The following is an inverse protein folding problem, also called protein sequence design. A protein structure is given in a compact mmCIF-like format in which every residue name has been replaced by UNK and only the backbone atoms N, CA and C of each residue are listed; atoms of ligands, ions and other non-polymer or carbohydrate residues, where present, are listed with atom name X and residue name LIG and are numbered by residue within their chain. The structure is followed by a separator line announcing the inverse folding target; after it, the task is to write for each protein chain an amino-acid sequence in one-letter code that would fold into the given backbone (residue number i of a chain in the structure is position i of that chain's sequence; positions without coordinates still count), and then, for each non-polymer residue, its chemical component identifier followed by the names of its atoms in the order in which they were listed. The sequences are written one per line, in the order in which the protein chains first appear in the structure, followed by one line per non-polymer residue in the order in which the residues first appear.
data_IF_125019233806
#
_entry.id   IF_125019233806
#
_cell.length_a   1.000
_cell.length_b   1.000
_cell.length_c   1.000
_cell.angle_alpha   90.00
_cell.angle_beta   90.00
_cell.angle_gamma   90.00
#
_symmetry.space_group_name_H-M   'P 1'
#
loop_
_entity.id
_entity.type
_entity.pdbx_description
1 polymer ?
#
# COMPACT_ATOMS: atom_id res chain seq x y z
N UNK A 1 -2.24 -14.38 28.99
CA UNK A 1 -1.66 -14.31 28.21
C UNK A 1 -1.37 -14.86 27.13
N UNK A 2 -1.44 -14.16 26.08
CA UNK A 2 -1.74 -15.06 24.31
C UNK A 2 -0.27 -15.14 24.02
N UNK A 3 -0.02 -16.84 23.45
CA UNK A 3 1.46 -17.35 23.32
C UNK A 3 1.57 -16.45 21.62
N UNK A 4 2.72 -15.77 21.69
CA UNK A 4 2.98 -14.96 20.21
C UNK A 4 3.63 -16.31 19.51
N UNK A 5 2.80 -16.24 18.55
CA UNK A 5 3.47 -17.54 17.28
C UNK A 5 3.95 -16.44 16.56
N UNK A 6 3.27 -15.73 15.83
CA UNK A 6 3.48 -15.01 14.67
C UNK A 6 4.22 -14.01 14.85
N UNK A 7 4.05 -13.17 16.15
CA UNK A 7 4.51 -11.67 15.79
C UNK A 7 3.59 -10.19 15.49
N UNK A 8 2.87 -10.85 15.45
CA UNK A 8 1.17 -9.91 15.21
C UNK A 8 0.68 -10.23 15.57
N UNK A 9 0.16 -9.26 16.65
CA UNK A 9 -0.94 -9.46 17.93
C UNK A 9 -2.47 -9.61 17.30
N UNK A 10 -2.92 -9.49 16.33
CA UNK A 10 -4.62 -9.29 15.50
C UNK A 10 -4.55 -10.86 15.02
N UNK A 11 -3.15 -11.54 14.50
CA UNK A 11 -3.67 -12.71 13.62
C UNK A 11 -3.60 -13.70 15.06
N UNK A 12 -2.68 -13.48 16.18
CA UNK A 12 -2.42 -13.98 17.30
C UNK A 12 -3.78 -14.03 18.07
N UNK A 13 -4.98 -12.56 18.22
CA UNK A 13 -5.74 -12.73 18.79
C UNK A 13 -6.68 -13.23 17.95
N UNK A 14 -6.93 -13.83 16.78
CA UNK A 14 -7.72 -14.24 16.06
C UNK A 14 -7.96 -15.90 15.89
N UNK A 15 -6.35 -16.37 15.96
CA UNK A 15 -6.42 -17.87 16.61
C UNK A 15 -6.31 -18.05 18.20
N UNK A 16 -6.91 -17.32 18.83
CA UNK A 16 -6.83 -17.33 20.26
C UNK A 16 -8.45 -17.25 20.72
N UNK A 17 -9.41 -16.99 19.66
CA UNK A 17 -10.75 -16.79 19.68
C UNK A 17 -11.18 -15.80 20.67
N UNK A 18 -10.88 -14.89 21.27
CA UNK A 18 -11.04 -14.14 21.95
C UNK A 18 -11.62 -12.83 21.06
N UNK A 19 -12.61 -12.48 21.58
CA UNK A 19 -13.36 -11.11 20.81
C UNK A 19 -13.05 -9.95 21.52
N UNK A 20 -12.57 -10.31 23.19
CA UNK A 20 -12.57 -8.65 23.55
C UNK A 20 -11.38 -8.17 23.37
N UNK A 21 -10.48 -8.75 22.85
CA UNK A 21 -9.24 -8.33 22.78
C UNK A 21 -8.94 -7.89 21.16
N UNK A 22 -9.59 -8.64 20.43
CA UNK A 22 -9.95 -8.18 19.13
C UNK A 22 -10.10 -7.00 18.80
N UNK A 23 -11.43 -6.01 19.53
CA UNK A 23 -12.08 -5.29 19.20
C UNK A 23 -11.19 -4.22 20.10
N UNK A 24 -10.58 -4.43 21.26
CA UNK A 24 -9.11 -3.59 21.77
C UNK A 24 -8.33 -2.83 20.65
N UNK A 25 -7.87 -3.95 20.01
CA UNK A 25 -6.96 -4.12 19.27
C UNK A 25 -6.93 -3.18 17.93
N UNK A 26 -8.31 -3.46 17.53
CA UNK A 26 -8.64 -2.84 16.20
C UNK A 26 -8.98 -1.16 16.98
N UNK A 27 -9.85 -0.48 17.80
CA UNK A 27 -9.56 0.90 18.20
C UNK A 27 -8.50 1.20 18.64
N UNK A 28 -7.19 0.47 19.03
CA UNK A 28 -5.86 1.03 19.15
C UNK A 28 -5.04 1.07 17.70
N UNK A 29 -5.29 0.54 17.07
CA UNK A 29 -5.18 0.67 15.03
C UNK A 29 -5.94 1.53 14.67
N UNK A 30 -6.77 1.97 14.49
CA UNK A 30 -7.70 3.05 13.45
C UNK A 30 -7.09 4.32 13.67
N UNK A 31 -6.50 4.79 15.43
CA UNK A 31 -6.07 6.16 15.55
C UNK A 31 -4.77 6.28 14.63
N UNK A 32 -3.42 5.66 14.72
CA UNK A 32 -2.87 5.09 13.89
C UNK A 32 -3.17 4.89 12.62
N UNK A 33 -3.35 3.89 12.36
CA UNK A 33 -3.88 3.67 11.11
C UNK A 33 -4.54 4.73 9.98
N UNK A 34 -5.41 5.75 10.48
CA UNK A 34 -6.07 7.21 9.69
C UNK A 34 -5.34 7.99 9.39
N UNK A 35 -4.21 8.48 10.58
CA UNK A 35 -2.74 9.45 10.45
C UNK A 35 -2.05 8.54 8.81
N UNK A 36 -1.56 7.70 8.91
CA UNK A 36 -1.25 6.78 8.12
C UNK A 36 -1.69 6.97 6.65
N UNK A 37 -3.23 6.79 6.90
CA UNK A 37 -4.13 6.22 5.51
C UNK A 37 -4.37 8.08 4.72
N UNK A 38 -4.87 9.05 6.25
CA UNK A 38 -4.72 10.30 5.51
C UNK A 38 -3.29 11.19 4.98
N UNK A 39 -2.20 10.69 5.51
CA UNK A 39 -0.92 11.04 5.01
C UNK A 39 -0.39 10.72 3.73
N UNK A 40 -1.17 8.98 3.20
CA UNK A 40 -1.01 8.42 2.05
C UNK A 40 -2.20 8.69 1.14
N UNK A 41 -3.18 9.36 1.59
CA UNK A 41 -4.05 9.88 0.53
C UNK A 41 -4.17 11.23 0.22
N UNK A 42 -3.46 11.78 1.12
CA UNK A 42 -3.16 13.67 0.61
C UNK A 42 -1.92 13.38 -0.26
N UNK A 43 -0.82 12.39 0.02
CA UNK A 43 0.41 12.42 -1.18
C UNK A 43 -0.22 12.16 -2.30
N UNK A 44 -1.30 10.97 -2.80
CA UNK A 44 -1.88 10.40 -4.00
C UNK A 44 -2.90 11.34 -4.56
N UNK A 45 -3.28 11.78 -4.12
CA UNK A 45 -4.86 13.25 -3.86
C UNK A 45 -3.94 14.19 -4.81
N UNK A 46 -2.37 14.92 -4.12
CA UNK A 46 -2.16 15.79 -4.96
C UNK A 46 -1.11 15.50 -5.71
N UNK A 47 -1.00 14.08 -6.34
CA UNK A 47 -0.40 13.71 -7.76
C UNK A 47 -1.30 13.75 -8.52
N UNK A 48 -2.43 13.20 -8.24
CA UNK A 48 -3.58 12.95 -9.24
C UNK A 48 -3.84 14.43 -9.41
N UNK A 49 -4.36 15.27 -8.60
CA UNK A 49 -4.16 16.71 -9.54
C UNK A 49 -3.70 17.36 -10.35
N UNK A 50 -2.15 17.26 -10.00
CA UNK A 50 -1.25 17.86 -10.70
C UNK A 50 -1.14 17.15 -12.44
N UNK A 51 -1.63 15.91 -12.29
CA UNK A 51 -1.82 14.89 -13.45
C UNK A 51 -2.96 15.65 -14.18
N UNK A 52 -4.07 15.65 -13.59
CA UNK A 52 -5.24 16.31 -13.74
C UNK A 52 -5.43 17.61 -14.48
N UNK A 53 -4.29 18.31 -14.33
CA UNK A 53 -4.13 19.83 -14.69
C UNK A 53 -3.57 19.83 -15.56
N UNK A 54 -2.44 19.08 -15.45
CA UNK A 54 -1.26 18.79 -16.88
C UNK A 54 -2.11 18.11 -18.00
N UNK A 55 -3.39 17.65 -17.42
CA UNK A 55 -4.19 17.04 -18.18
C UNK A 55 -5.07 17.52 -19.39
N UNK A 56 -5.68 18.23 -18.44
CA UNK A 56 -6.71 19.00 -18.56
C UNK A 56 -6.85 20.39 -19.68
N UNK A 57 -5.08 20.55 -19.52
CA UNK A 57 -4.66 21.60 -20.59
C UNK A 57 -4.29 21.08 -21.87
N UNK A 58 -4.59 19.59 -22.08
CA UNK A 58 -4.11 19.03 -23.49
C UNK A 58 -5.35 19.50 -24.86
N UNK A 59 -4.78 19.18 -25.81
CA UNK A 59 -5.67 20.03 -26.90
C UNK A 59 -6.29 18.82 -27.40
N UNK A 60 -6.16 17.78 -26.94
CA UNK A 60 -7.11 16.67 -26.97
C UNK A 60 -8.74 16.97 -25.98
N UNK A 61 -8.47 17.50 -24.72
CA UNK A 61 -9.54 18.15 -23.98
C UNK A 61 -10.58 19.32 -24.84
N UNK A 62 -9.50 20.11 -25.39
CA UNK A 62 -10.51 21.03 -26.12
C UNK A 62 -11.38 20.44 -27.24
N UNK A 63 -10.71 19.70 -27.97
CA UNK A 63 -11.52 19.14 -28.86
C UNK A 63 -12.44 18.23 -28.56
N UNK A 64 -12.64 17.53 -27.54
CA UNK A 64 -13.75 17.02 -27.09
C UNK A 64 -14.78 17.91 -26.65
N UNK A 65 -14.65 19.11 -25.95
CA UNK A 65 -15.62 19.94 -25.37
C UNK A 65 -16.07 20.70 -26.81
N UNK A 66 -15.45 20.55 -27.77
CA UNK A 66 -16.01 21.49 -29.12
C UNK A 66 -17.08 20.10 -29.74
N UNK A 67 -16.54 19.17 -29.55
CA UNK A 67 -17.61 17.70 -30.19
C UNK A 67 -18.78 17.92 -29.35
N UNK A 68 -18.99 18.79 -28.29
CA UNK A 68 -20.32 18.91 -27.19
C UNK A 68 -20.10 17.87 -26.29
N UNK A 69 -19.19 17.02 -25.81
CA UNK A 69 -18.96 16.45 -24.51
C UNK A 69 -19.20 16.88 -23.91
N UNK A 70 -20.04 16.52 -22.61
CA UNK A 70 -20.43 16.91 -21.43
C UNK A 70 -18.81 16.72 -20.56
N UNK A 71 -18.58 18.08 -19.69
CA UNK A 71 -17.28 17.75 -19.08
C UNK A 71 -16.71 16.77 -17.85
N UNK A 72 -17.89 16.03 -17.05
CA UNK A 72 -18.00 14.98 -16.77
C UNK A 72 -17.30 13.76 -17.44
N UNK A 73 -17.75 13.77 -18.68
CA UNK A 73 -17.53 12.51 -19.71
C UNK A 73 -16.28 12.51 -19.54
N UNK A 74 -15.36 13.50 -20.36
CA UNK A 74 -14.50 14.49 -20.23
C UNK A 74 -13.16 14.17 -19.32
N UNK A 75 -13.60 14.66 -18.32
CA UNK A 75 -13.08 14.15 -16.70
C UNK A 75 -12.84 12.71 -16.29
N UNK A 76 -13.79 12.03 -16.20
CA UNK A 76 -14.14 10.53 -16.34
C UNK A 76 -13.41 9.24 -16.95
N UNK A 77 -13.83 9.53 -18.57
CA UNK A 77 -13.50 8.84 -19.21
C UNK A 77 -12.16 9.23 -20.54
N UNK A 78 -11.82 10.50 -20.42
CA UNK A 78 -10.79 10.82 -21.28
C UNK A 78 -9.44 11.43 -20.56
N UNK A 79 -9.90 12.62 -20.00
CA UNK A 79 -8.23 12.85 -18.51
C UNK A 79 -7.84 11.59 -17.66
N UNK A 80 -9.14 11.02 -16.89
CA UNK A 80 -8.68 10.10 -15.73
C UNK A 80 -8.13 8.89 -16.37
N UNK A 81 -8.76 8.38 -17.30
CA UNK A 81 -8.09 6.98 -17.92
C UNK A 81 -6.72 7.15 -18.58
N UNK A 82 -6.58 8.40 -19.01
CA UNK A 82 -5.47 8.86 -19.56
C UNK A 82 -4.19 9.08 -18.55
N UNK A 83 -4.77 9.36 -17.49
CA UNK A 83 -3.34 9.49 -16.18
C UNK A 83 -3.51 8.41 -15.38
N UNK A 84 -4.05 7.37 -15.65
CA UNK A 84 -3.86 6.02 -15.06
C UNK A 84 -2.55 5.40 -15.39
N UNK A 85 -2.16 5.77 -17.14
CA UNK A 85 -1.02 5.05 -17.48
C UNK A 85 0.15 5.89 -16.25
N UNK A 86 0.59 7.12 -16.12
CA UNK A 86 1.65 7.64 -15.43
C UNK A 86 1.07 7.39 -13.45
N UNK A 87 -0.24 7.16 -13.48
CA UNK A 87 -0.50 6.67 -11.93
C UNK A 87 -0.23 5.21 -11.54
N UNK A 88 0.35 4.62 -12.40
CA UNK A 88 0.29 3.05 -12.34
C UNK A 88 1.72 3.38 -12.02
N UNK A 89 2.39 3.80 -12.51
CA UNK A 89 4.12 3.89 -12.73
C UNK A 89 4.52 4.36 -11.83
N UNK A 90 3.89 5.51 -10.84
CA UNK A 90 4.13 5.81 -9.68
C UNK A 90 3.75 4.69 -8.53
N UNK A 91 2.64 4.47 -8.32
CA UNK A 91 2.66 2.99 -7.39
C UNK A 91 3.29 2.28 -7.72
N UNK A 92 3.96 2.07 -8.68
CA UNK A 92 4.56 0.65 -8.96
C UNK A 92 5.29 0.78 -8.36
N UNK A 93 6.29 1.76 -8.60
CA UNK A 93 7.55 2.71 -7.93
C UNK A 93 7.63 2.71 -6.16
N UNK A 94 6.32 3.07 -5.74
CA UNK A 94 6.42 3.72 -4.51
C UNK A 94 5.86 2.09 -3.60
N UNK A 95 5.57 0.94 -4.61
CA UNK A 95 5.14 -0.03 -3.86
C UNK A 95 6.31 -0.75 -3.68
N UNK A 96 7.34 -0.65 -4.95
CA UNK A 96 8.99 -1.21 -5.02
C UNK A 96 9.63 -0.35 -3.98
N UNK A 97 9.67 0.49 -3.32
CA UNK A 97 10.18 1.26 -2.42
C UNK A 97 9.98 0.99 -0.75
N UNK A 98 8.55 0.31 -0.51
CA UNK A 98 8.02 -0.15 -0.16
C UNK A 98 8.80 -2.03 0.74
N UNK A 99 8.32 -2.29 0.08
CA UNK A 99 9.08 -3.87 -0.65
C UNK A 99 10.67 -3.59 0.41
N UNK A 100 11.59 -2.84 -0.50
CA UNK A 100 12.82 -2.60 0.15
C UNK A 100 13.37 -2.26 0.97
N UNK A 101 12.49 -1.37 1.64
CA UNK A 101 12.41 -1.36 2.80
C UNK A 101 12.43 -2.29 4.09
N UNK A 102 11.27 -2.88 3.82
CA UNK A 102 10.74 -4.35 4.59
C UNK A 102 11.78 -4.91 4.35
N UNK A 103 12.29 -5.33 3.60
CA UNK A 103 13.88 -6.54 3.70
C UNK A 103 14.72 -5.36 4.28
N UNK A 104 15.10 -4.61 4.10
CA UNK A 104 16.28 -3.55 4.94
C UNK A 104 15.74 -4.17 6.80
N UNK A 105 14.77 -3.45 6.96
CA UNK A 105 14.47 -3.91 8.40
C UNK A 105 14.71 -5.06 8.75
N UNK A 106 14.02 -5.81 7.98
CA UNK A 106 14.55 -7.41 8.19
C UNK A 106 15.68 -7.75 8.71
N UNK A 107 16.58 -7.06 7.37
CA UNK A 107 17.96 -7.54 7.88
C UNK A 107 18.42 -7.00 8.72
N UNK A 108 18.59 -5.74 9.25
CA UNK A 108 19.21 -4.94 10.52
C UNK A 108 18.50 -5.13 11.88
N UNK A 109 17.32 -5.70 11.85
CA UNK A 109 16.62 -6.07 13.33
C UNK A 109 16.93 -7.37 13.90
N UNK A 110 17.19 -8.68 12.36
CA UNK A 110 16.74 -9.77 12.75
C UNK A 110 15.23 -10.17 12.92
N UNK A 111 14.73 -9.56 12.38
CA UNK A 111 13.23 -9.83 12.64
C UNK A 111 12.68 -11.07 11.67
N UNK A 112 12.02 -11.86 11.89
CA UNK A 112 11.79 -13.52 11.22
C UNK A 112 10.70 -13.05 10.37
N UNK A 113 10.96 -12.18 9.12
CA UNK A 113 9.65 -11.83 8.66
C UNK A 113 9.94 -12.79 7.35
N UNK A 114 8.47 -12.39 6.56
CA UNK A 114 8.06 -13.40 5.37
C UNK A 114 9.41 -13.59 4.27
N UNK A 115 9.90 -12.25 3.90
CA UNK A 115 10.72 -12.48 2.82
C UNK A 115 12.52 -13.16 3.00
N UNK A 116 12.55 -13.14 4.74
CA UNK A 116 14.44 -13.95 5.49
C UNK A 116 13.49 -15.13 5.89
N UNK A 117 12.59 -15.60 5.91
CA UNK A 117 11.83 -16.96 6.79
C UNK A 117 12.50 -18.22 6.14
N UNK A 118 12.12 -18.09 4.62
CA UNK A 118 12.63 -19.22 3.97
C UNK A 118 14.37 -19.70 3.75
N UNK A 119 14.61 -18.58 3.38
CA UNK A 119 16.48 -18.37 3.51
C UNK A 119 16.91 -18.99 4.72
N UNK A 120 16.36 -18.68 5.66
CA UNK A 120 16.84 -19.30 7.22
C UNK A 120 16.47 -20.36 7.56
N UNK A 121 15.10 -21.12 6.77
CA UNK A 121 14.73 -22.35 6.84
C UNK A 121 15.67 -23.60 5.77
N UNK A 122 16.21 -22.48 5.13
CA UNK A 122 17.20 -23.69 4.34
C UNK A 122 18.65 -23.63 4.71
N UNK A 123 19.09 -22.51 5.77
CA UNK A 123 19.91 -22.20 6.77
C UNK A 123 20.20 -23.44 7.48
N UNK A 124 18.83 -23.38 8.10
CA UNK A 124 18.26 -24.11 9.21
C UNK A 124 18.60 -25.74 9.23
N UNK A 125 17.83 -26.34 7.96
CA UNK A 125 18.93 -27.80 7.37
C UNK A 125 19.67 -28.31 7.01
N UNK A 126 21.09 -27.04 7.22
CA UNK A 126 22.03 -27.46 6.83
C UNK A 126 23.27 -27.61 7.82
N UNK A 127 22.89 -27.19 8.83
CA UNK A 127 23.23 -27.68 10.48
C UNK A 127 22.92 -29.33 10.56
N UNK A 128 22.12 -29.44 10.79
CA UNK A 128 21.40 -31.33 11.17
C UNK A 128 22.16 -31.90 10.41
N UNK A 129 22.73 -32.21 9.02
CA UNK A 129 23.83 -32.63 8.24
C UNK A 129 25.05 -32.72 8.47
N UNK A 130 25.90 -32.40 9.48
CA UNK A 130 27.16 -32.58 9.79
C UNK A 130 27.47 -33.50 11.12
#
# INVERSE_FOLDING_TARGET
MVPRRTGLITVDALLAGNGQVFWNAINHLILPASLLGFHSLAYISRMTRSFMLAQLSQEFIITARVKGLTERQVIWNHAFRNILVQLLTVVALAYGALLEGAVLIETVFSLAGVWLLPYRKLAAGRYECG
#
